data_IF_118072258887
#
_entry.id   IF_118072258887
#
_cell.length_a   1.000
_cell.length_b   1.000
_cell.length_c   1.000
_cell.angle_alpha   90.00
_cell.angle_beta   90.00
_cell.angle_gamma   90.00
#
_symmetry.space_group_name_H-M   'P 1'
#
loop_
_entity.id
_entity.type
_entity.pdbx_description
1 polymer ?
#
# COMPACT_ATOMS: atom_id res chain seq x y z
N UNK A 1 -5.61 -1.26 -4.76
CA UNK A 1 -4.29 -1.61 -5.56
C UNK A 1 -4.41 -2.90 -6.60
N UNK A 2 -3.38 -3.09 -7.02
CA UNK A 2 -3.24 -4.36 -8.07
C UNK A 2 -1.71 -4.92 -7.85
N UNK A 3 -1.88 -6.67 -8.07
CA UNK A 3 -1.16 -7.18 -8.46
C UNK A 3 -0.95 -8.14 -8.94
N UNK A 4 0.37 -8.84 -9.41
CA UNK A 4 0.60 -9.18 -10.38
C UNK A 4 1.12 -10.61 -10.07
N UNK A 5 0.49 -12.42 -10.99
CA UNK A 5 0.98 -13.21 -10.37
C UNK A 5 1.68 -13.78 -11.27
N UNK A 6 2.92 -14.33 -11.65
CA UNK A 6 3.24 -15.20 -12.76
C UNK A 6 2.65 -16.50 -13.10
N UNK A 7 1.81 -16.72 -14.00
CA UNK A 7 1.46 -18.32 -14.06
C UNK A 7 2.46 -19.30 -13.49
N UNK A 8 1.70 -20.15 -12.30
CA UNK A 8 2.65 -21.19 -11.90
C UNK A 8 1.54 -22.52 -12.24
N UNK A 9 2.31 -23.48 -13.25
CA UNK A 9 1.04 -24.69 -13.69
C UNK A 9 1.39 -25.64 -12.27
N UNK A 10 0.16 -25.64 -11.72
CA UNK A 10 0.29 -26.67 -10.27
C UNK A 10 -0.01 -27.76 -10.77
N UNK A 11 0.64 -29.15 -10.40
CA UNK A 11 -0.18 -30.69 -10.65
C UNK A 11 -1.63 -30.94 -10.32
N UNK A 12 -1.70 -31.54 -11.75
CA UNK A 12 -3.77 -31.86 -11.21
C UNK A 12 -4.12 -30.61 -12.14
N UNK A 13 -3.74 -29.33 -11.79
CA UNK A 13 -4.56 -28.07 -12.45
C UNK A 13 -5.02 -28.23 -13.87
N UNK A 14 -6.19 -28.06 -14.36
CA UNK A 14 -6.11 -28.30 -15.66
C UNK A 14 -5.60 -26.95 -16.39
N UNK A 15 -5.09 -26.04 -16.04
CA UNK A 15 -4.07 -24.78 -16.67
C UNK A 15 -2.69 -25.57 -17.04
N UNK A 16 -2.24 -26.79 -16.04
CA UNK A 16 -0.95 -27.71 -16.19
C UNK A 16 -0.85 -28.08 -17.81
N UNK A 17 -1.84 -28.39 -18.12
CA UNK A 17 -2.42 -29.03 -19.53
C UNK A 17 -2.19 -28.04 -20.27
N UNK A 18 -1.90 -26.68 -20.42
CA UNK A 18 -1.38 -25.95 -21.47
C UNK A 18 -0.50 -26.35 -22.13
N UNK A 19 -0.59 -26.14 -23.45
CA UNK A 19 0.61 -26.38 -24.33
C UNK A 19 1.30 -25.57 -25.24
N UNK A 20 0.47 -23.67 -25.05
CA UNK A 20 1.27 -22.34 -25.74
C UNK A 20 1.68 -21.78 -24.85
N UNK A 21 3.02 -22.25 -23.71
CA UNK A 21 3.69 -21.84 -22.67
C UNK A 21 4.46 -20.39 -23.16
N UNK A 22 4.13 -19.19 -22.99
CA UNK A 22 5.01 -18.17 -23.42
C UNK A 22 6.36 -18.35 -22.03
N UNK A 23 7.47 -18.49 -22.77
CA UNK A 23 8.67 -17.88 -21.97
C UNK A 23 8.94 -17.51 -20.76
N UNK A 24 9.36 -17.87 -19.61
CA UNK A 24 9.79 -16.90 -18.60
C UNK A 24 10.24 -16.09 -18.70
N UNK A 25 10.78 -15.17 -19.96
CA UNK A 25 11.62 -14.01 -19.72
C UNK A 25 10.50 -13.01 -20.30
N UNK A 26 9.17 -13.35 -20.97
CA UNK A 26 8.37 -13.03 -21.35
C UNK A 26 7.35 -13.00 -20.75
N UNK A 27 7.17 -13.67 -19.68
CA UNK A 27 6.61 -13.57 -18.45
C UNK A 27 6.99 -12.17 -17.50
N UNK A 28 8.16 -12.55 -16.89
CA UNK A 28 8.49 -11.66 -16.21
C UNK A 28 8.87 -10.38 -17.04
N UNK A 29 9.36 -10.02 -17.89
CA UNK A 29 8.83 -8.84 -18.44
C UNK A 29 7.34 -7.93 -18.70
N UNK A 30 6.87 -9.03 -18.63
CA UNK A 30 5.27 -8.73 -19.03
C UNK A 30 4.71 -8.21 -17.11
N UNK A 31 5.23 -8.88 -16.05
CA UNK A 31 4.65 -8.60 -14.51
C UNK A 31 5.60 -7.44 -14.49
N UNK A 32 6.44 -7.42 -14.81
CA UNK A 32 7.65 -5.81 -14.28
C UNK A 32 7.02 -4.58 -15.27
N UNK A 33 6.65 -5.16 -16.01
CA UNK A 33 6.00 -3.61 -17.56
C UNK A 33 4.41 -3.54 -16.91
N UNK A 34 3.85 -4.17 -16.12
CA UNK A 34 2.31 -4.02 -15.38
C UNK A 34 2.57 -3.65 -14.20
N UNK A 35 3.28 -4.13 -13.23
CA UNK A 35 3.76 -3.25 -12.07
C UNK A 35 4.19 -2.13 -11.73
N UNK A 36 5.38 -1.41 -12.75
CA UNK A 36 5.80 -0.74 -12.93
C UNK A 36 4.90 1.04 -13.42
N UNK A 37 3.83 0.56 -14.45
CA UNK A 37 3.02 1.03 -14.87
C UNK A 37 1.90 1.61 -14.01
N UNK A 38 1.32 0.55 -13.24
CA UNK A 38 0.52 0.35 -11.88
C UNK A 38 1.22 1.36 -10.87
N UNK A 39 2.21 1.19 -10.48
CA UNK A 39 3.31 1.75 -9.63
C UNK A 39 2.85 3.61 -9.79
N UNK A 40 3.05 3.74 -11.12
CA UNK A 40 2.39 4.98 -11.56
C UNK A 40 1.35 5.33 -10.90
N UNK A 41 0.30 4.48 -11.26
CA UNK A 41 -1.23 5.07 -10.87
C UNK A 41 -1.30 5.20 -9.54
N UNK A 42 -1.03 4.05 -8.59
CA UNK A 42 -0.57 4.09 -7.34
C UNK A 42 -0.27 5.49 -6.84
N UNK A 43 0.61 6.20 -7.02
CA UNK A 43 1.37 7.37 -6.73
C UNK A 43 0.41 8.46 -7.14
N UNK A 44 0.01 8.59 -8.26
CA UNK A 44 -0.90 9.41 -8.36
C UNK A 44 -2.30 9.27 -7.71
N UNK A 45 -2.64 8.39 -7.36
CA UNK A 45 -3.53 7.82 -6.56
C UNK A 45 -3.62 8.78 -5.10
N UNK A 46 -2.16 7.99 -4.43
CA UNK A 46 -2.20 8.80 -3.25
C UNK A 46 -1.96 9.72 -3.74
N UNK A 47 -1.01 11.09 -3.88
CA UNK A 47 -0.95 12.13 -4.12
C UNK A 47 -2.07 13.04 -4.60
N UNK A 48 -3.63 12.44 -4.85
CA UNK A 48 -5.02 13.20 -4.55
C UNK A 48 -5.13 13.76 -3.09
N UNK A 49 -4.51 12.52 -2.06
CA UNK A 49 -4.89 13.16 -0.79
C UNK A 49 -3.64 13.97 0.14
N UNK A 50 -2.60 14.13 -0.54
CA UNK A 50 -1.99 14.96 -0.02
C UNK A 50 -2.49 16.41 0.39
N UNK A 51 -2.35 17.14 1.70
CA UNK A 51 -2.84 18.46 1.86
C UNK A 51 -4.54 18.24 2.23
N UNK A 52 -4.40 17.11 2.74
CA UNK A 52 -5.77 16.78 3.06
C UNK A 52 -5.88 16.12 4.68
N UNK A 53 -6.80 15.84 5.38
CA UNK A 53 -6.76 15.43 6.11
C UNK A 53 -8.19 14.19 6.76
N UNK A 54 -7.45 13.12 6.79
CA UNK A 54 -7.87 11.94 6.34
C UNK A 54 -8.09 11.01 8.18
N UNK A 55 -8.99 10.35 8.25
CA UNK A 55 -9.05 9.60 9.08
C UNK A 55 -8.82 8.30 9.56
N UNK A 56 -7.35 8.27 10.34
CA UNK A 56 -6.55 7.00 10.38
C UNK A 56 -6.57 6.64 11.97
N UNK A 57 -6.68 5.14 11.47
CA UNK A 57 -6.96 4.28 12.70
C UNK A 57 -5.64 3.70 13.14
N UNK A 58 -5.06 4.01 14.16
CA UNK A 58 -4.04 3.61 14.67
C UNK A 58 -3.60 2.52 15.04
N UNK A 59 -2.49 2.04 14.77
CA UNK A 59 -2.32 0.90 14.87
C UNK A 59 -1.05 0.30 16.17
N UNK A 60 -0.31 1.17 16.11
CA UNK A 60 1.09 1.31 17.02
C UNK A 60 1.98 1.73 16.49
N UNK A 61 3.56 1.62 17.38
CA UNK A 61 4.54 2.23 16.62
C UNK A 61 5.18 1.28 15.36
N UNK A 62 6.03 2.63 14.40
CA UNK A 62 6.06 1.73 13.46
C UNK A 62 6.93 0.57 13.59
N UNK A 63 7.05 -0.49 12.82
CA UNK A 63 7.95 -1.97 13.54
C UNK A 63 9.65 -1.89 12.88
N UNK A 64 9.82 -0.25 12.03
CA UNK A 64 11.35 0.27 11.41
C UNK A 64 11.88 1.24 12.43
N UNK A 65 11.17 2.08 13.61
CA UNK A 65 11.30 2.83 14.74
C UNK A 65 10.29 3.16 15.72
N UNK A 66 11.01 3.63 16.55
CA UNK A 66 9.79 3.94 17.68
C UNK A 66 9.54 5.73 17.49
N UNK A 67 10.06 5.84 16.64
CA UNK A 67 9.68 7.52 16.30
C UNK A 67 8.67 7.58 15.54
N UNK A 68 7.92 6.76 14.84
CA UNK A 68 7.14 7.06 14.43
C UNK A 68 5.55 5.77 14.50
N UNK A 69 4.48 6.29 14.53
CA UNK A 69 2.96 5.63 14.62
C UNK A 69 2.68 5.38 13.17
N UNK A 70 2.19 3.94 13.30
CA UNK A 70 1.49 3.81 11.87
C UNK A 70 -0.24 3.88 12.03
N UNK A 71 -0.91 3.22 11.05
CA UNK A 71 -2.11 3.55 11.28
C UNK A 71 -2.66 3.16 9.46
N UNK A 72 -3.51 2.92 9.62
CA UNK A 72 -4.64 2.75 8.30
C UNK A 72 -5.89 3.68 7.87
N UNK A 73 -6.11 3.88 6.55
CA UNK A 73 -7.25 4.33 6.36
C UNK A 73 -8.38 3.65 6.00
N UNK A 74 -9.62 3.82 5.75
CA UNK A 74 -10.48 2.74 5.79
C UNK A 74 -10.22 2.21 4.67
N UNK A 75 -9.61 2.59 3.16
CA UNK A 75 -9.46 1.81 2.46
C UNK A 75 -8.19 1.28 2.18
N UNK A 76 -7.19 0.86 3.94
CA UNK A 76 -6.28 -0.05 3.55
C UNK A 76 -6.80 -1.35 4.32
N UNK A 77 -6.53 -2.38 3.58
CA UNK A 77 -6.26 -3.63 4.30
C UNK A 77 -5.38 -4.03 5.15
N UNK A 78 -5.22 -4.27 6.44
CA UNK A 78 -4.61 -4.71 6.99
C UNK A 78 -3.50 -5.83 6.25
N UNK A 79 -2.23 -5.83 6.92
CA UNK A 79 -0.97 -6.96 6.35
C UNK A 79 -1.12 -7.17 4.75
N UNK A 80 -1.70 -6.06 3.95
CA UNK A 80 -1.68 -6.40 2.42
C UNK A 80 -1.61 -5.06 1.57
N UNK A 81 -2.30 -4.43 2.00
CA UNK A 81 -1.86 -2.89 2.14
C UNK A 81 -1.23 -2.12 2.44
N UNK A 82 -0.41 -0.34 1.96
CA UNK A 82 0.41 0.11 2.48
C UNK A 82 -0.03 1.10 3.66
N UNK A 83 0.51 1.84 4.09
CA UNK A 83 0.32 2.54 5.41
C UNK A 83 0.12 3.90 5.82
N UNK A 84 -0.30 4.21 6.58
CA UNK A 84 -0.03 5.87 7.18
C UNK A 84 1.13 5.72 8.06
N UNK A 85 2.03 6.42 7.75
CA UNK A 85 3.01 6.53 8.14
C UNK A 85 2.75 8.05 9.25
N UNK A 86 2.82 8.20 10.93
CA UNK A 86 2.62 9.32 11.31
C UNK A 86 3.36 9.45 11.98
N UNK A 87 4.45 10.73 11.15
CA UNK A 87 5.37 11.57 12.14
C UNK A 87 5.69 12.63 13.00
N UNK A 88 4.25 13.55 13.27
CA UNK A 88 3.73 14.55 14.21
C UNK A 88 2.73 14.27 15.43
N UNK A 89 2.78 13.72 16.55
CA UNK A 89 1.71 13.96 17.09
C UNK A 89 1.70 12.30 17.90
N UNK A 90 0.34 12.43 19.24
CA UNK A 90 0.22 10.80 19.70
C UNK A 90 -0.82 10.98 19.57
N UNK A 91 -1.31 9.87 19.39
CA UNK A 91 -2.83 9.10 19.23
C UNK A 91 -2.77 7.64 20.57
N UNK A 92 -3.07 7.23 20.81
CA UNK A 92 -4.05 5.88 21.59
C UNK A 92 -4.14 4.63 20.53
N UNK A 93 -3.66 3.22 20.38
CA UNK A 93 -3.60 2.25 19.55
C UNK A 93 -4.88 1.69 19.36
N UNK A 94 -5.81 1.94 18.22
CA UNK A 94 -7.10 1.69 18.22
C UNK A 94 -8.23 2.99 18.22
N UNK A 95 -7.60 4.24 18.08
CA UNK A 95 -8.32 5.47 18.32
C UNK A 95 -8.41 5.26 16.50
N UNK A 96 -9.27 6.51 16.06
CA UNK A 96 -9.35 7.04 14.85
C UNK A 96 -8.86 8.28 14.69
N UNK A 97 -7.06 8.94 14.28
CA UNK A 97 -7.18 10.28 14.77
C UNK A 97 -7.30 10.57 13.28
N UNK A 98 -7.96 12.51 13.69
CA UNK A 98 -7.45 13.31 12.12
C UNK A 98 -6.12 13.34 11.69
N UNK A 99 -5.65 12.80 10.42
CA UNK A 99 -4.27 12.99 10.28
C UNK A 99 -4.23 13.46 8.97
N UNK A 100 -3.36 14.68 8.96
CA UNK A 100 -2.85 15.53 7.94
C UNK A 100 -2.17 14.79 7.12
N UNK A 101 -2.42 14.57 5.70
CA UNK A 101 -1.58 14.23 4.76
C UNK A 101 -0.43 15.05 4.11
N UNK A 102 1.15 15.33 4.59
CA UNK A 102 1.70 15.76 4.00
C UNK A 102 2.60 15.12 2.25
N UNK A 103 2.92 13.54 2.69
CA UNK A 103 3.29 13.11 1.71
C UNK A 103 3.19 11.58 1.62
N UNK A 104 2.84 11.42 0.12
CA UNK A 104 2.42 9.85 -0.85
C UNK A 104 3.61 9.65 -1.76
N UNK A 105 4.06 8.55 -0.83
CA UNK A 105 5.04 7.59 -1.46
C UNK A 105 3.93 6.40 -2.46
N UNK A 106 4.35 5.66 -3.17
CA UNK A 106 3.66 5.09 -4.22
C UNK A 106 2.73 3.82 -3.53
N UNK A 107 3.45 3.16 -2.34
CA UNK A 107 2.30 2.76 -1.63
C UNK A 107 1.67 3.39 0.06
N UNK A 108 2.73 3.89 0.58
CA UNK A 108 2.40 4.87 1.72
C UNK A 108 2.13 5.92 1.68
N UNK A 109 1.33 6.55 3.06
CA UNK A 109 0.87 7.91 3.04
C UNK A 109 1.94 8.65 4.12
N UNK A 110 2.53 9.79 4.55
CA UNK A 110 2.66 10.00 5.60
C UNK A 110 1.92 12.02 6.04
N UNK A 111 1.94 11.49 7.30
CA UNK A 111 1.41 12.49 7.66
C UNK A 111 1.61 12.83 9.39
N UNK A 112 0.83 14.01 9.82
CA UNK A 112 0.91 14.54 11.18
C UNK A 112 -0.32 14.35 11.46
N UNK A 113 -0.74 14.18 12.86
CA UNK A 113 -2.10 14.51 13.89
C UNK A 113 -2.88 15.54 14.00
N UNK A 114 -3.74 16.39 14.01
CA UNK A 114 -4.19 17.45 13.60
C UNK A 114 -4.92 17.51 15.04
N UNK A 115 -3.84 18.55 15.97
CA UNK A 115 -4.33 18.93 16.95
C UNK A 115 -5.50 19.25 16.81
N UNK A 116 -6.92 19.30 17.36
CA UNK A 116 -7.89 20.12 17.64
C UNK A 116 -7.99 21.31 18.78
N UNK A 117 -8.39 22.08 18.19
CA UNK A 117 -8.12 23.38 19.42
C UNK A 117 -8.90 23.71 20.41
#
# INVERSE_FOLDING_TARGET
>A
RLGVFSFSPEEGAPAAKLKDRVSERIVRNRVKEIMELQAGISKKLNRRVVGKTLPVLVEGLSPETDLLLTGRTATMAPDVDGQVLINEGSAIVGEIAPVHITEAHTYDLVGGIERGY
#
